data_IF_941229362670
#
_entry.id   IF_941229362670
#
_cell.length_a   1.000
_cell.length_b   1.000
_cell.length_c   1.000
_cell.angle_alpha   90.00
_cell.angle_beta   90.00
_cell.angle_gamma   90.00
#
_symmetry.space_group_name_H-M   'P 1'
#
loop_
_entity.id
_entity.type
_entity.pdbx_description
1 polymer ?
#
# COMPACT_ATOMS: atom_id res chain seq x y z
N UNK A 1 -15.48 -5.76 -7.26
CA UNK A 1 -15.37 -6.71 -7.34
C UNK A 1 -15.91 -7.06 -5.82
N UNK A 2 -16.31 -8.29 -5.29
CA UNK A 2 -17.33 -9.11 -4.32
C UNK A 2 -16.62 -10.13 -3.79
N UNK A 3 -16.51 -10.41 -2.67
CA UNK A 3 -15.80 -11.58 -2.44
C UNK A 3 -14.78 -12.34 -2.29
N UNK A 4 -13.91 -11.53 -3.05
CA UNK A 4 -12.47 -11.95 -3.51
C UNK A 4 -12.52 -13.22 -2.62
N UNK A 5 -11.46 -14.09 -2.52
CA UNK A 5 -11.33 -15.53 -1.77
C UNK A 5 -10.30 -16.32 -2.72
N UNK A 6 -9.02 -16.51 -2.42
CA UNK A 6 -7.76 -16.84 -2.45
C UNK A 6 -7.15 -17.90 -1.28
N UNK A 7 -7.17 -19.17 -1.73
CA UNK A 7 -6.59 -20.01 -0.81
C UNK A 7 -5.82 -20.89 -1.38
N UNK A 8 -4.32 -21.30 -0.41
CA UNK A 8 -3.23 -21.94 -1.12
C UNK A 8 -3.21 -23.00 0.17
N UNK A 9 -3.48 -24.34 -0.25
CA UNK A 9 -3.10 -25.67 0.30
C UNK A 9 -4.45 -25.57 1.51
N UNK A 10 -4.21 -25.38 3.10
CA UNK A 10 -5.14 -24.96 4.07
C UNK A 10 -5.17 -23.28 4.06
N UNK A 11 -4.12 -22.25 3.76
CA UNK A 11 -3.92 -21.44 3.85
C UNK A 11 -5.40 -20.37 2.97
N UNK A 12 -6.26 -20.04 3.68
CA UNK A 12 -7.04 -18.54 2.93
C UNK A 12 -6.32 -16.91 3.12
N UNK A 13 -5.52 -16.73 2.31
CA UNK A 13 -4.75 -15.81 1.90
C UNK A 13 -5.20 -14.37 1.28
N UNK A 14 -6.48 -14.85 0.89
CA UNK A 14 -7.36 -13.64 0.67
C UNK A 14 -8.98 -14.23 0.97
N UNK A 15 -9.82 -13.03 2.03
CA UNK A 15 -11.10 -13.89 2.31
C UNK A 15 -12.01 -13.30 2.47
N UNK A 16 -12.95 -13.36 1.27
CA UNK A 16 -14.40 -12.32 1.21
C UNK A 16 -13.65 -11.00 1.31
N UNK A 17 -13.08 -10.68 0.26
CA UNK A 17 -12.29 -9.00 -0.11
C UNK A 17 -13.26 -8.84 -0.91
N UNK A 18 -14.25 -7.88 -0.95
CA UNK A 18 -14.53 -6.64 -1.83
C UNK A 18 -14.07 -5.06 -1.86
N UNK A 19 -13.80 -4.71 -3.10
CA UNK A 19 -13.29 -4.09 -3.51
C UNK A 19 -13.52 -3.10 -4.24
N UNK A 20 -13.56 -1.50 -4.53
CA UNK A 20 -14.40 -0.54 -5.77
C UNK A 20 -13.34 0.42 -5.58
N UNK A 21 -12.92 0.77 -6.96
CA UNK A 21 -11.60 1.42 -7.02
C UNK A 21 -11.98 2.51 -8.02
N UNK A 22 -12.02 4.01 -7.85
CA UNK A 22 -12.27 5.03 -8.80
C UNK A 22 -11.19 4.72 -10.15
N UNK A 23 -11.94 5.02 -11.49
CA UNK A 23 -11.08 5.83 -12.18
C UNK A 23 -10.37 6.40 -12.00
N UNK A 24 -8.96 6.78 -12.59
CA UNK A 24 -7.82 7.85 -12.54
C UNK A 24 -7.78 7.83 -10.88
N UNK A 25 -8.11 7.38 -9.90
CA UNK A 25 -7.43 7.27 -8.54
C UNK A 25 -6.15 6.70 -8.30
N UNK A 26 -5.45 7.02 -7.06
CA UNK A 26 -4.17 6.43 -6.58
C UNK A 26 -4.82 5.59 -5.64
N UNK A 27 -5.06 4.45 -5.63
CA UNK A 27 -5.30 3.26 -4.64
C UNK A 27 -4.41 2.80 -4.39
N UNK A 28 -4.07 2.99 -3.00
CA UNK A 28 -3.39 1.93 -1.87
C UNK A 28 -4.05 1.12 -1.09
N UNK A 29 -2.47 -0.29 -1.49
CA UNK A 29 -3.59 -1.67 -0.22
C UNK A 29 -2.01 -1.22 0.26
N UNK A 30 -2.67 -1.26 1.77
CA UNK A 30 -1.37 -0.71 3.27
C UNK A 30 -1.89 -2.46 3.85
N UNK A 31 -0.62 -2.54 4.56
CA UNK A 31 -0.55 -3.83 5.45
C UNK A 31 0.47 -4.62 5.72
N UNK A 32 0.48 -5.37 6.56
CA UNK A 32 2.12 -6.04 6.56
C UNK A 32 2.39 -7.01 5.69
N UNK A 33 4.11 -7.28 6.07
CA UNK A 33 3.89 -8.37 4.95
C UNK A 33 3.36 -9.27 5.30
N UNK A 34 2.90 -10.38 3.95
CA UNK A 34 2.45 -11.57 4.07
C UNK A 34 0.51 -11.37 4.24
N UNK A 35 -0.26 -10.47 4.34
CA UNK A 35 -1.20 -9.77 4.61
C UNK A 35 -2.31 -10.21 3.32
N UNK A 36 -1.90 -10.60 2.28
CA UNK A 36 -2.34 -10.87 1.03
C UNK A 36 -2.43 -9.84 0.31
N UNK A 37 -1.70 -9.00 0.13
CA UNK A 37 -1.82 -7.48 -0.69
C UNK A 37 -1.33 -8.02 -2.40
N UNK A 38 -0.40 -8.18 -2.57
CA UNK A 38 0.14 -8.90 -3.67
C UNK A 38 -0.29 -10.08 -4.07
N UNK A 39 -1.54 -11.02 -3.47
CA UNK A 39 -2.36 -11.94 -3.85
C UNK A 39 -3.51 -11.50 -4.20
N UNK A 40 -4.29 -10.31 -3.72
CA UNK A 40 -4.90 -9.39 -4.30
C UNK A 40 -4.64 -8.71 -5.71
N UNK A 41 -3.37 -8.24 -5.70
CA UNK A 41 -3.03 -7.29 -6.81
C UNK A 41 -3.34 -8.18 -8.31
N UNK A 42 -2.67 -9.76 -7.76
CA UNK A 42 -2.53 -10.41 -8.73
C UNK A 42 -3.64 -10.96 -9.47
N UNK A 43 -4.84 -10.88 -8.48
CA UNK A 43 -6.68 -11.72 -9.17
C UNK A 43 -6.87 -10.71 -9.46
N UNK A 44 -7.04 -8.91 -9.25
CA UNK A 44 -7.33 -7.57 -9.78
C UNK A 44 -7.10 -7.95 -11.33
N UNK A 45 -5.74 -7.83 -11.59
CA UNK A 45 -5.05 -7.68 -12.95
C UNK A 45 -5.29 -9.48 -13.79
N UNK A 46 -5.88 -10.59 -13.44
CA UNK A 46 -6.13 -11.70 -14.36
C UNK A 46 -4.69 -12.71 -14.26
N UNK A 47 -3.63 -12.36 -13.38
CA UNK A 47 -2.62 -12.93 -12.91
C UNK A 47 -2.81 -14.30 -12.50
N UNK A 48 -3.71 -14.39 -11.35
CA UNK A 48 -4.38 -15.37 -10.64
C UNK A 48 -5.55 -15.41 -10.63
N UNK A 49 -6.50 -16.68 -10.64
CA UNK A 49 -7.59 -16.59 -11.04
C UNK A 49 -8.19 -17.19 -9.59
N UNK A 50 -9.16 -16.37 -8.85
CA UNK A 50 -9.37 -16.47 -7.79
C UNK A 50 -10.41 -17.85 -7.51
N UNK A 51 -10.21 -18.10 -6.27
CA UNK A 51 -11.36 -19.73 -5.84
C UNK A 51 -12.83 -18.76 -5.47
N UNK A 52 -12.78 -17.69 -4.96
CA UNK A 52 -14.41 -17.75 -4.68
C UNK A 52 -14.05 -15.91 -5.44
N UNK A 53 -15.51 -15.06 -5.12
CA UNK A 53 -15.78 -14.05 -5.55
C UNK A 53 -16.24 -13.74 -7.08
N UNK A 54 -16.47 -12.60 -7.43
CA UNK A 54 -16.38 -12.10 -8.64
C UNK A 54 -16.38 -11.07 -8.60
N UNK A 55 -16.14 -10.35 -9.92
CA UNK A 55 -16.43 -9.05 -10.03
C UNK A 55 -15.69 -8.87 -11.53
N UNK A 56 -15.17 -7.27 -11.90
CA UNK A 56 -15.03 -6.73 -13.04
C UNK A 56 -13.34 -6.08 -12.99
N UNK A 57 -12.81 -6.09 -13.80
CA UNK A 57 -11.54 -5.21 -14.27
C UNK A 57 -11.72 -4.09 -15.31
N UNK A 58 -11.57 -3.16 -15.25
CA UNK A 58 -11.63 -2.36 -16.36
C UNK A 58 -13.10 -2.84 -17.44
N UNK A 59 -13.98 -3.36 -16.96
CA UNK A 59 -15.17 -4.18 -17.27
C UNK A 59 -15.17 -5.05 -17.85
N UNK A 60 -13.67 -5.83 -17.94
CA UNK A 60 -13.96 -7.19 -17.99
C UNK A 60 -13.89 -8.06 -16.82
N UNK A 61 -14.63 -9.39 -17.10
CA UNK A 61 -14.86 -10.01 -16.06
C UNK A 61 -13.22 -10.86 -15.35
N UNK A 62 -13.04 -10.89 -14.34
CA UNK A 62 -11.95 -11.27 -13.79
C UNK A 62 -11.46 -12.55 -14.24
N UNK A 63 -12.23 -13.67 -13.76
CA UNK A 63 -12.20 -15.24 -14.32
C UNK A 63 -12.37 -15.44 -16.10
N UNK A 64 -12.84 -15.17 -16.66
CA UNK A 64 -13.26 -15.58 -18.77
C UNK A 64 -12.85 -14.17 -19.11
N UNK A 65 -12.16 -13.00 -19.03
CA UNK A 65 -11.76 -12.37 -20.14
C UNK A 65 -10.18 -11.62 -19.52
N UNK A 66 -9.38 -12.83 -18.61
CA UNK A 66 -8.08 -12.25 -18.19
C UNK A 66 -7.00 -11.65 -19.12
N UNK A 67 -6.92 -12.17 -20.05
CA UNK A 67 -6.34 -11.64 -21.15
C UNK A 67 -6.21 -10.50 -21.81
N UNK A 68 -7.71 -10.35 -21.93
CA UNK A 68 -8.43 -8.79 -21.91
C UNK A 68 -7.40 -7.82 -21.02
N UNK A 69 -7.81 -8.58 -19.99
CA UNK A 69 -6.99 -7.18 -18.59
C UNK A 69 -5.97 -7.17 -18.68
N UNK A 70 -5.14 -8.32 -19.27
CA UNK A 70 -3.62 -8.17 -19.27
C UNK A 70 -3.02 -7.20 -20.39
N UNK A 71 -4.06 -7.09 -21.35
CA UNK A 71 -3.42 -5.97 -22.84
C UNK A 71 -3.38 -5.04 -21.84
N UNK A 72 -4.25 -4.20 -20.79
CA UNK A 72 -4.66 -3.06 -20.71
C UNK A 72 -4.05 -2.59 -19.11
N UNK A 73 -2.95 -3.69 -18.92
CA UNK A 73 -2.74 -3.50 -16.82
C UNK A 73 -0.66 -3.18 -17.16
N UNK A 74 -0.76 -2.33 -16.69
CA UNK A 74 0.77 -2.47 -16.21
C UNK A 74 0.86 -3.16 -15.00
N UNK A 75 2.27 -4.35 -14.87
CA UNK A 75 2.13 -4.86 -13.16
C UNK A 75 3.33 -4.61 -13.19
N UNK A 76 4.02 -3.72 -12.04
CA UNK A 76 5.62 -3.46 -11.54
C UNK A 76 5.74 -4.38 -10.53
N UNK A 77 6.40 -5.67 -10.14
CA UNK A 77 6.58 -6.56 -9.33
C UNK A 77 7.97 -5.91 -8.60
N UNK A 78 7.30 -6.25 -7.03
CA UNK A 78 8.70 -5.86 -6.21
C UNK A 78 9.98 -6.59 -6.43
N UNK A 79 10.31 -7.31 -6.93
CA UNK A 79 11.65 -7.40 -7.23
C UNK A 79 12.17 -7.11 -9.33
N UNK A 80 13.30 -6.59 -9.75
CA UNK A 80 13.34 -6.45 -10.54
C UNK A 80 13.24 -7.79 -11.26
N UNK A 81 12.07 -7.30 -12.67
CA UNK A 81 12.06 -8.12 -13.25
C UNK A 81 12.44 -8.86 -14.81
N UNK A 82 13.44 -7.26 -15.14
CA UNK A 82 13.67 -7.18 -16.36
C UNK A 82 15.59 -7.87 -16.73
N UNK A 83 15.36 -7.89 -17.98
CA UNK A 83 16.70 -8.44 -17.99
C UNK A 83 18.01 -7.65 -17.69
N UNK A 84 18.56 -8.01 -17.05
CA UNK A 84 20.02 -7.42 -15.92
C UNK A 84 21.28 -6.91 -17.08
N UNK A 85 21.36 -7.77 -17.97
CA UNK A 85 22.47 -8.26 -18.71
C UNK A 85 22.10 -7.68 -20.58
N UNK A 86 20.64 -7.02 -20.56
CA UNK A 86 19.99 -6.26 -21.51
C UNK A 86 20.62 -4.80 -20.82
N UNK A 87 20.52 -3.47 -22.00
CA UNK A 87 20.29 -2.42 -21.67
C UNK A 87 19.13 -1.49 -21.79
N UNK A 88 18.76 -0.57 -21.22
CA UNK A 88 17.03 -0.01 -20.83
C UNK A 88 16.81 -0.36 -22.16
N UNK A 89 17.25 0.74 -22.96
CA UNK A 89 16.96 0.31 -24.21
C UNK A 89 16.21 -1.19 -24.80
N UNK A 90 17.22 -2.31 -24.62
CA UNK A 90 16.93 -3.06 -25.46
C UNK A 90 15.87 -4.15 -24.15
N UNK A 91 15.80 -3.79 -23.30
CA UNK A 91 14.48 -4.25 -22.17
C UNK A 91 12.98 -3.28 -23.09
N UNK A 92 12.89 -2.10 -22.94
CA UNK A 92 12.17 -1.43 -23.64
C UNK A 92 11.57 -2.28 -24.53
N UNK A 93 12.67 -2.03 -25.79
CA UNK A 93 12.35 -2.71 -26.48
C UNK A 93 11.92 -4.34 -26.78
N UNK A 94 12.61 -5.19 -26.19
CA UNK A 94 11.85 -6.57 -26.27
C UNK A 94 10.10 -6.59 -25.42
N UNK A 95 10.05 -5.08 -24.16
CA UNK A 95 8.79 -5.39 -23.93
C UNK A 95 7.85 -4.94 -25.14
N UNK A 96 8.04 -4.15 -25.52
CA UNK A 96 7.03 -3.44 -26.73
C UNK A 96 6.99 -4.56 -27.49
N UNK A 97 8.04 -5.51 -28.01
CA UNK A 97 7.94 -6.54 -28.79
C UNK A 97 6.69 -7.43 -28.17
N UNK A 98 6.66 -7.68 -27.18
CA UNK A 98 5.69 -9.05 -26.54
C UNK A 98 4.10 -8.27 -26.65
N UNK A 99 4.25 -6.85 -26.44
CA UNK A 99 2.62 -6.44 -26.64
C UNK A 99 2.89 -5.63 -28.05
N UNK A 100 3.13 -6.36 -29.24
CA UNK A 100 3.02 -6.31 -30.66
C UNK A 100 2.59 -4.78 -31.16
N UNK A 101 3.44 -4.14 -29.97
CA UNK A 101 3.38 -2.23 -30.53
C UNK A 101 4.20 -1.87 -31.65
N UNK A 102 3.12 -1.29 -33.09
CA UNK A 102 3.34 -1.41 -34.14
C UNK A 102 4.18 -0.54 -34.89
N UNK A 103 4.47 0.93 -34.38
CA UNK A 103 5.80 2.25 -34.30
C UNK A 103 6.52 1.26 -33.02
N UNK A 104 7.54 0.34 -32.88
CA UNK A 104 7.98 0.21 -31.72
C UNK A 104 9.01 0.83 -31.59
N UNK A 105 9.88 1.54 -32.63
CA UNK A 105 10.89 1.96 -32.26
C UNK A 105 10.68 3.85 -31.22
N UNK A 106 9.50 3.93 -32.20
CA UNK A 106 9.42 5.38 -32.07
C UNK A 106 8.43 5.41 -30.51
N UNK A 107 8.07 4.34 -30.04
CA UNK A 107 7.48 3.95 -28.59
C UNK A 107 8.46 3.83 -27.74
N UNK A 108 9.27 3.14 -27.86
CA UNK A 108 10.84 3.30 -27.04
C UNK A 108 11.23 4.66 -27.09
N UNK A 109 11.61 5.20 -27.92
CA UNK A 109 12.16 6.20 -27.83
C UNK A 109 11.09 7.25 -26.86
N UNK A 110 10.00 7.52 -27.07
CA UNK A 110 8.86 8.21 -26.26
C UNK A 110 8.94 7.88 -24.78
N UNK A 111 9.05 6.55 -24.60
CA UNK A 111 9.02 6.11 -23.44
C UNK A 111 10.89 6.27 -22.52
N UNK A 112 11.64 6.17 -23.34
CA UNK A 112 13.49 6.87 -22.61
C UNK A 112 13.01 8.16 -22.53
N UNK A 113 12.54 9.35 -23.58
CA UNK A 113 12.72 10.86 -22.78
C UNK A 113 11.49 10.90 -22.25
N UNK A 114 10.04 10.36 -21.64
CA UNK A 114 9.15 10.63 -20.50
C UNK A 114 9.25 10.09 -19.38
N UNK A 115 10.45 9.49 -19.39
CA UNK A 115 10.99 9.04 -17.76
C UNK A 115 12.55 9.30 -17.80
N UNK A 116 13.16 10.22 -18.46
CA UNK A 116 14.28 10.59 -18.00
C UNK A 116 15.63 9.38 -18.23
N UNK A 117 15.48 8.43 -19.25
CA UNK A 117 16.38 7.67 -19.56
C UNK A 117 17.04 7.82 -20.39
N UNK A 118 16.80 8.66 -21.57
CA UNK A 118 17.23 8.83 -23.06
C UNK A 118 18.90 8.40 -22.94
N UNK A 119 19.68 9.74 -21.97
CA UNK A 119 21.31 9.39 -21.89
C UNK A 119 21.57 8.70 -21.10
N UNK A 120 21.19 7.32 -20.81
CA UNK A 120 21.10 5.82 -20.52
C UNK A 120 20.82 5.18 -21.20
N UNK A 121 20.42 4.75 -22.33
CA UNK A 121 19.63 4.15 -22.95
C UNK A 121 20.18 2.93 -23.41
N UNK A 122 21.84 2.98 -23.62
CA UNK A 122 22.92 1.80 -23.78
C UNK A 122 23.40 1.48 -22.64
N UNK A 123 22.87 1.79 -21.35
CA UNK A 123 23.37 1.50 -20.46
C UNK A 123 22.98 0.00 -19.63
N UNK A 124 23.56 -0.93 -19.41
CA UNK A 124 23.36 -2.11 -18.81
C UNK A 124 22.04 -1.58 -17.72
N UNK A 125 21.37 -2.87 -17.91
CA UNK A 125 20.00 -2.58 -16.30
C UNK A 125 20.83 -3.43 -14.89
N UNK A 126 21.31 -4.04 -15.03
CA UNK A 126 22.29 -4.59 -13.85
C UNK A 126 23.05 -3.45 -13.16
N UNK A 127 23.36 -2.99 -13.80
CA UNK A 127 24.86 -1.54 -13.93
C UNK A 127 23.82 -0.36 -13.16
N UNK A 128 22.45 -0.69 -12.68
CA UNK A 128 21.34 0.48 -12.39
C UNK A 128 21.14 0.29 -10.90
N UNK A 129 21.29 1.98 -10.58
CA UNK A 129 21.16 2.01 -9.22
C UNK A 129 19.53 1.79 -8.61
N UNK A 130 19.26 1.49 -7.76
CA UNK A 130 17.44 1.27 -7.10
C UNK A 130 16.63 2.18 -7.81
N UNK A 131 16.74 3.34 -7.59
CA UNK A 131 16.07 4.52 -8.57
C UNK A 131 15.95 4.12 -10.17
N UNK A 132 17.28 4.06 -10.67
CA UNK A 132 16.85 3.51 -12.03
C UNK A 132 16.37 2.65 -12.24
N UNK A 133 16.48 1.38 -11.72
CA UNK A 133 15.58 0.24 -12.18
C UNK A 133 14.33 0.27 -11.97
N UNK A 134 13.65 1.23 -10.87
CA UNK A 134 12.73 1.57 -10.77
C UNK A 134 11.93 1.95 -11.66
N UNK A 135 12.85 3.47 -12.35
CA UNK A 135 12.43 4.29 -13.35
C UNK A 135 12.32 3.18 -14.76
N UNK A 136 13.19 2.70 -14.83
CA UNK A 136 13.05 1.77 -16.13
C UNK A 136 11.76 0.12 -15.85
N UNK A 137 11.43 -0.20 -14.73
CA UNK A 137 10.43 -0.87 -14.56
C UNK A 137 9.00 -0.15 -14.74
N UNK A 138 9.00 1.00 -14.39
CA UNK A 138 7.77 2.15 -14.58
C UNK A 138 7.98 2.07 -16.24
N UNK A 139 8.49 2.69 -16.71
CA UNK A 139 8.68 2.73 -18.41
C UNK A 139 7.77 1.57 -18.87
N UNK A 140 8.61 0.62 -18.54
CA UNK A 140 8.19 -1.23 -19.27
C UNK A 140 7.23 -1.26 -19.03
N UNK A 141 6.27 -1.23 -17.60
CA UNK A 141 5.23 -0.99 -17.35
C UNK A 141 4.24 -0.12 -18.29
N UNK A 142 4.46 1.10 -18.61
CA UNK A 142 3.70 2.11 -19.89
C UNK A 142 4.07 2.22 -20.94
N UNK A 143 4.88 1.33 -21.27
CA UNK A 143 4.86 0.92 -23.02
C UNK A 143 3.92 0.83 -23.79
N UNK A 144 2.81 0.06 -23.24
CA UNK A 144 1.52 -0.16 -24.27
C UNK A 144 0.80 0.77 -23.87
N UNK A 145 0.24 1.45 -23.30
CA UNK A 145 -0.85 2.62 -22.66
C UNK A 145 -1.60 1.98 -22.28
N UNK A 146 -1.31 1.75 -20.58
CA UNK A 146 -2.21 1.11 -19.88
C UNK A 146 -3.05 1.80 -18.82
N UNK A 147 -4.42 1.53 -18.94
CA UNK A 147 -5.30 2.19 -18.41
C UNK A 147 -4.88 1.85 -16.51
N UNK A 148 -4.46 0.60 -16.46
CA UNK A 148 -4.50 0.50 -15.06
C UNK A 148 -2.77 0.09 -14.82
N UNK A 149 -2.22 0.60 -13.75
CA UNK A 149 -1.18 0.31 -13.52
C UNK A 149 -1.45 -0.21 -11.49
N UNK A 150 -0.66 -1.68 -12.06
CA UNK A 150 -0.51 -2.51 -10.21
C UNK A 150 1.21 -2.34 -10.05
N UNK A 151 1.20 -1.57 -9.10
CA UNK A 151 2.61 -1.64 -8.16
C UNK A 151 3.07 -2.53 -6.80
N UNK A 152 3.78 -3.25 -6.59
CA UNK A 152 3.62 -4.09 -5.46
C UNK A 152 5.15 -3.70 -5.33
N UNK A 153 5.20 -2.96 -4.14
CA UNK A 153 5.72 -2.47 -3.38
C UNK A 153 6.93 -1.68 -4.37
N UNK A 154 6.84 -0.79 -4.64
CA UNK A 154 7.63 -0.34 -5.73
C UNK A 154 9.01 0.72 -5.82
N UNK A 155 8.60 1.51 -4.43
CA UNK A 155 9.79 1.79 -3.77
C UNK A 155 10.41 1.33 -2.79
N UNK A 156 10.52 -0.31 -2.37
CA UNK A 156 11.13 -0.99 -1.39
C UNK A 156 12.48 -0.63 -1.40
N UNK A 157 13.34 -0.05 -0.79
CA UNK A 157 15.07 -0.37 -0.87
C UNK A 157 14.89 0.78 -1.54
N UNK A 158 14.42 1.63 -1.97
CA UNK A 158 14.78 3.06 -2.89
C UNK A 158 15.56 4.44 -2.02
N UNK A 159 16.09 5.09 -2.08
CA UNK A 159 16.82 5.84 -1.86
C UNK A 159 15.29 7.19 -1.27
N UNK A 160 15.21 8.14 -0.47
CA UNK A 160 14.08 9.23 -0.23
C UNK A 160 14.09 9.56 -1.30
N UNK A 161 15.15 10.53 -2.16
CA UNK A 161 14.93 11.24 -3.37
C UNK A 161 14.29 10.34 -4.25
N UNK A 162 14.69 9.25 -4.77
CA UNK A 162 14.60 8.80 -5.94
C UNK A 162 12.94 8.18 -5.77
N UNK A 163 12.59 7.91 -4.63
CA UNK A 163 11.06 7.70 -4.27
C UNK A 163 10.09 8.85 -4.14
N UNK A 164 10.84 9.94 -3.73
CA UNK A 164 9.86 10.70 -3.81
C UNK A 164 9.52 11.61 -5.70
N UNK A 165 10.62 11.25 -6.35
CA UNK A 165 10.50 11.65 -7.62
C UNK A 165 9.67 10.39 -8.59
N UNK A 166 9.41 9.30 -8.08
CA UNK A 166 9.18 8.25 -8.02
C UNK A 166 6.90 8.58 -7.81
N UNK A 167 6.96 8.90 -6.86
CA UNK A 167 5.84 9.48 -6.36
C UNK A 167 5.34 10.79 -7.42
N UNK A 168 5.92 11.35 -7.46
CA UNK A 168 5.11 12.50 -8.33
C UNK A 168 5.26 12.31 -10.01
N UNK A 169 5.77 11.28 -10.39
CA UNK A 169 5.64 10.53 -11.49
C UNK A 169 4.25 9.86 -11.03
N UNK A 170 4.41 9.25 -10.71
CA UNK A 170 2.19 8.10 -10.62
C UNK A 170 1.37 9.23 -10.38
N UNK A 171 1.51 10.22 -9.57
CA UNK A 171 0.21 11.71 -9.23
C UNK A 171 0.43 11.91 -10.57
N UNK A 172 1.31 12.17 -11.72
CA UNK A 172 1.16 12.93 -12.84
C UNK A 172 0.32 12.11 -13.85
N UNK A 173 0.51 10.60 -13.83
CA UNK A 173 -0.10 9.50 -14.52
C UNK A 173 -1.69 9.57 -13.73
N UNK A 174 -1.74 9.88 -13.19
CA UNK A 174 -3.06 9.75 -12.61
C UNK A 174 -4.20 10.79 -12.82
N UNK A 175 -3.29 12.20 -12.73
CA UNK A 175 -3.69 13.21 -13.24
C UNK A 175 -4.24 13.06 -15.07
N UNK A 176 -3.37 12.16 -15.62
CA UNK A 176 -3.85 11.86 -16.76
C UNK A 176 -4.69 10.88 -17.37
N UNK A 177 -5.35 10.55 -16.12
CA UNK A 177 -6.35 9.30 -16.13
C UNK A 177 -6.26 8.14 -15.92
N UNK A 178 -4.92 7.90 -15.76
CA UNK A 178 -4.54 6.01 -15.62
C UNK A 178 -4.48 5.56 -13.76
N UNK A 179 -5.34 4.94 -13.57
CA UNK A 179 -5.92 4.12 -12.57
C UNK A 179 -4.89 3.60 -11.86
N UNK A 180 -4.08 4.00 -10.50
CA UNK A 180 -3.21 2.82 -10.13
C UNK A 180 -3.94 2.32 -8.77
N UNK A 181 -3.23 0.77 -8.56
CA UNK A 181 -2.70 0.55 -7.18
C UNK A 181 -1.94 -0.21 -6.87
N UNK A 182 -1.45 0.61 -5.69
CA UNK A 182 0.16 0.27 -4.83
C UNK A 182 0.13 -0.21 -3.67
N UNK A 183 0.62 -1.47 -3.64
CA UNK A 183 0.76 -2.09 -2.32
C UNK A 183 1.88 -1.23 -1.49
N UNK A 184 2.05 -1.11 -0.55
CA UNK A 184 2.99 -0.74 0.31
C UNK A 184 2.52 -1.11 1.71
N UNK A 185 4.18 -1.12 2.54
CA UNK A 185 4.08 -0.77 4.11
C UNK A 185 4.58 0.11 4.82
N UNK A 186 4.34 1.44 3.99
CA UNK A 186 5.12 2.86 4.61
C UNK A 186 3.85 3.77 4.61
N UNK A 187 4.03 4.55 5.73
CA UNK A 187 3.04 5.11 6.14
C UNK A 187 2.80 6.50 5.28
N UNK A 188 4.00 7.10 4.81
CA UNK A 188 4.36 7.76 4.07
C UNK A 188 4.18 7.84 3.01
N UNK A 189 4.15 6.61 2.11
CA UNK A 189 3.54 6.42 1.17
C UNK A 189 2.23 6.65 1.13
N UNK A 190 0.99 5.58 1.89
CA UNK A 190 0.08 5.64 2.49
C UNK A 190 -1.08 7.20 2.19
N UNK A 191 -0.28 8.11 2.92
CA UNK A 191 -1.01 9.57 2.64
C UNK A 191 -0.48 9.84 1.23
N UNK A 192 0.34 9.28 0.28
CA UNK A 192 0.07 10.46 -1.32
C UNK A 192 -1.21 9.59 -1.83
N UNK A 193 -2.32 8.47 -1.11
CA UNK A 193 -3.16 7.39 -2.34
C UNK A 193 -4.40 8.64 -1.99
N UNK A 194 -4.93 8.58 -3.07
CA UNK A 194 -6.57 9.21 -3.33
C UNK A 194 -7.57 8.13 -1.55
N UNK A 195 -7.29 6.99 -2.44
CA UNK A 195 -8.07 5.68 -1.55
C UNK A 195 -7.05 5.10 -0.88
N UNK A 196 -7.68 4.36 0.20
CA UNK A 196 -6.82 2.89 0.95
C UNK A 196 -7.92 2.19 1.41
N UNK A 197 -7.25 0.58 1.25
CA UNK A 197 -7.63 -0.52 1.92
C UNK A 197 -6.36 -1.00 2.88
N UNK A 198 -6.72 -1.22 4.03
CA UNK A 198 -5.71 -1.71 4.94
C UNK A 198 -6.36 -3.17 5.24
N UNK A 199 -5.17 -4.02 4.72
CA UNK A 199 -5.02 -5.51 4.86
C UNK A 199 -4.37 -5.84 6.38
N UNK A 200 -5.29 -6.97 6.91
CA UNK A 200 -4.27 -7.64 7.34
C UNK A 200 -5.00 -9.19 7.42
N UNK A 201 -4.40 -10.31 7.75
CA UNK A 201 -4.38 -11.49 7.99
C UNK A 201 -5.49 -12.13 6.94
N UNK A 202 -5.51 -11.26 5.54
CA UNK A 202 -5.99 -11.60 4.20
C UNK A 202 -7.25 -11.22 4.52
N UNK A 203 -8.02 -10.33 5.30
CA UNK A 203 -9.00 -9.75 5.50
C UNK A 203 -9.03 -8.05 5.09
N UNK A 204 -9.91 -7.41 4.63
CA UNK A 204 -9.85 -6.15 4.81
C UNK A 204 -10.91 -5.87 6.06
N UNK A 205 -9.73 -5.02 6.73
CA UNK A 205 -10.20 -4.29 7.86
C UNK A 205 -11.03 -3.06 7.31
N UNK A 206 -10.55 -1.84 6.77
CA UNK A 206 -11.12 -0.55 6.61
C UNK A 206 -10.57 -0.06 5.06
N UNK A 207 -11.81 0.36 4.56
CA UNK A 207 -11.27 1.61 3.02
C UNK A 207 -12.26 2.34 3.07
N UNK A 208 -11.54 3.41 2.20
CA UNK A 208 -12.06 4.44 2.07
C UNK A 208 -10.82 6.10 1.52
N UNK A 209 -11.47 7.05 1.73
CA UNK A 209 -10.62 8.24 0.91
C UNK A 209 -9.51 8.01 2.29
N UNK A 210 -8.24 8.57 2.00
CA UNK A 210 -7.20 8.15 3.02
C UNK A 210 -7.19 9.55 3.98
N UNK A 211 -7.70 10.49 3.60
CA UNK A 211 -8.37 12.10 4.73
C UNK A 211 -9.23 11.13 5.93
N UNK A 212 -10.31 10.34 5.39
CA UNK A 212 -11.12 10.05 6.00
C UNK A 212 -10.84 8.52 6.99
N UNK A 213 -9.85 7.95 6.94
CA UNK A 213 -9.54 6.72 7.45
C UNK A 213 -9.47 6.86 8.96
N UNK A 214 -8.70 7.90 9.82
CA UNK A 214 -8.47 8.37 10.91
C UNK A 214 -10.05 8.69 11.62
N UNK A 215 -10.88 9.68 11.03
CA UNK A 215 -12.34 9.44 11.51
C UNK A 215 -13.44 8.35 11.52
N UNK A 216 -12.74 7.60 10.20
CA UNK A 216 -13.95 6.96 10.51
C UNK A 216 -13.94 5.41 11.49
N UNK A 217 -12.23 5.41 12.10
CA UNK A 217 -11.94 4.53 13.36
C UNK A 217 -12.43 4.94 14.53
N UNK A 218 -12.55 6.53 14.24
CA UNK A 218 -13.29 7.22 15.50
C UNK A 218 -12.82 7.41 17.06
N UNK A 219 -11.27 7.80 16.44
CA UNK A 219 -10.15 7.98 17.56
C UNK A 219 -9.75 9.49 17.94
N UNK A 220 -9.90 9.45 19.05
CA UNK A 220 -9.43 10.32 19.91
C UNK A 220 -7.96 10.53 20.15
N UNK A 221 -7.07 11.55 20.29
CA UNK A 221 -5.87 11.39 20.12
C UNK A 221 -5.48 12.72 20.97
N UNK A 222 -4.12 12.43 21.51
CA UNK A 222 -3.66 13.54 22.95
C UNK A 222 -2.30 13.15 22.49
N UNK A 223 -1.46 14.41 22.32
CA UNK A 223 0.08 13.96 22.29
C UNK A 223 0.63 14.66 23.61
N UNK A 224 1.59 13.92 24.18
CA UNK A 224 2.10 14.25 25.89
C UNK A 224 3.76 14.59 25.48
N UNK A 225 4.26 15.51 25.93
CA UNK A 225 5.85 15.61 26.17
C UNK A 225 6.19 16.12 27.61
N UNK A 226 6.96 15.33 27.79
CA UNK A 226 7.78 15.92 28.80
C UNK A 226 8.92 15.08 29.46
N UNK A 227 9.65 15.30 30.65
CA UNK A 227 10.41 13.85 30.77
C UNK A 227 10.09 12.18 30.86
N UNK A 228 10.58 11.57 30.99
CA UNK A 228 10.35 10.04 31.97
C UNK A 228 9.36 9.16 30.64
N UNK A 229 9.30 9.72 29.53
CA UNK A 229 7.86 9.27 28.98
C UNK A 229 7.80 7.27 28.80
N UNK A 230 8.91 7.01 29.07
CA UNK A 230 8.93 5.48 29.06
C UNK A 230 8.07 4.75 30.23
N UNK A 231 8.36 5.12 31.73
CA UNK A 231 7.78 5.55 32.83
C UNK A 231 6.42 5.77 32.15
N UNK A 232 5.97 6.64 31.76
CA UNK A 232 4.36 7.16 31.45
C UNK A 232 3.80 6.31 30.89
N UNK A 233 4.42 5.64 29.59
CA UNK A 233 3.96 4.49 28.67
C UNK A 233 3.33 3.48 29.61
N UNK A 234 4.05 2.65 30.09
CA UNK A 234 4.02 1.99 30.71
C UNK A 234 2.30 2.10 32.32
N UNK A 235 2.64 3.40 32.65
CA UNK A 235 1.41 4.12 33.36
C UNK A 235 0.10 3.54 32.58
N UNK A 236 -0.18 4.18 31.30
CA UNK A 236 -0.80 5.07 30.95
C UNK A 236 -1.68 4.04 30.07
N UNK A 237 -0.83 2.48 29.95
CA UNK A 237 -1.81 1.46 29.09
C UNK A 237 -2.17 0.30 30.36
N UNK A 238 -2.69 1.57 31.56
CA UNK A 238 -3.61 0.38 32.46
C UNK A 238 -4.60 1.18 32.59
N UNK A 239 -5.06 2.80 32.13
CA UNK A 239 -5.47 3.88 32.62
C UNK A 239 -6.66 3.71 31.65
N UNK A 240 -7.91 4.30 32.66
CA UNK A 240 -9.37 4.04 31.68
C UNK A 240 -9.38 5.38 30.90
N UNK A 241 -10.39 4.50 29.48
CA UNK A 241 -10.27 4.90 28.09
C UNK A 241 -9.17 5.10 27.20
N UNK A 242 -7.85 4.78 27.64
CA UNK A 242 -6.47 5.09 26.81
C UNK A 242 -7.01 3.16 26.33
N UNK A 243 -6.59 3.40 24.98
CA UNK A 243 -6.67 1.62 23.98
C UNK A 243 -5.38 1.87 23.63
N UNK A 244 -4.62 2.66 23.16
CA UNK A 244 -3.21 2.74 22.46
C UNK A 244 -2.24 3.90 23.08
N UNK A 245 -1.29 3.67 23.14
CA UNK A 245 -0.20 4.45 23.21
C UNK A 245 0.94 3.62 22.24
N UNK A 246 1.29 5.26 21.83
CA UNK A 246 2.44 4.98 20.65
C UNK A 246 3.55 5.61 20.79
N UNK A 247 4.59 5.32 20.69
CA UNK A 247 5.82 6.62 20.64
C UNK A 247 6.17 6.82 19.81
N UNK A 248 6.51 8.56 19.00
CA UNK A 248 6.71 9.15 18.21
C UNK A 248 8.38 10.10 18.74
N UNK A 249 9.10 9.59 18.31
CA UNK A 249 10.49 10.31 18.43
C UNK A 249 10.21 10.35 20.26
N UNK A 250 10.44 11.52 20.36
CA UNK A 250 10.48 12.08 21.87
C UNK A 250 9.08 12.54 22.49
N UNK A 251 7.72 12.12 21.84
CA UNK A 251 6.79 12.22 22.63
C UNK A 251 5.68 11.11 22.41
N UNK A 252 4.99 10.89 23.16
CA UNK A 252 3.46 9.96 22.92
C UNK A 252 2.60 10.06 22.33
N UNK A 253 1.89 9.79 21.52
CA UNK A 253 0.44 9.71 21.49
C UNK A 253 -0.28 8.99 21.80
N UNK A 254 -1.38 9.05 22.52
CA UNK A 254 -2.30 8.57 23.65
C UNK A 254 -3.75 8.22 22.91
N UNK A 255 -4.13 7.02 22.26
CA UNK A 255 -5.80 7.53 21.56
C UNK A 255 -6.84 6.56 22.92
N UNK A 256 -7.74 6.37 22.22
CA UNK A 256 -8.70 5.84 22.71
C UNK A 256 -10.36 6.03 21.65
N UNK A 257 -11.88 5.18 21.90
CA UNK A 257 -12.82 5.52 21.06
C UNK A 257 -13.52 6.03 22.38
N UNK A 258 -13.26 5.82 23.62
CA UNK A 258 -14.06 6.36 24.42
C UNK A 258 -13.66 8.19 24.72
N UNK A 259 -14.24 9.28 24.03
CA UNK A 259 -13.77 10.45 24.26
C UNK A 259 -14.21 10.67 25.65
N UNK A 260 -15.12 10.49 26.55
CA UNK A 260 -14.94 11.02 27.59
C UNK A 260 -14.39 10.08 28.43
N UNK A 261 -14.18 8.95 28.56
CA UNK A 261 -13.01 8.28 29.53
C UNK A 261 -11.53 8.80 28.92
N UNK A 262 -11.42 8.90 27.99
CA UNK A 262 -10.30 9.42 27.62
C UNK A 262 -10.01 10.90 27.65
N UNK A 263 -10.50 12.30 27.58
CA UNK A 263 -10.64 13.17 28.64
C UNK A 263 -10.10 13.28 29.99
N UNK A 264 -11.33 12.39 31.01
CA UNK A 264 -11.28 12.72 31.99
C UNK A 264 -9.96 11.86 32.58
N UNK A 265 -9.50 11.13 31.92
CA UNK A 265 -8.47 10.34 32.58
C UNK A 265 -7.29 11.14 31.86
N UNK A 266 -7.32 12.52 30.74
CA UNK A 266 -6.03 13.55 30.34
C UNK A 266 -6.35 14.44 31.41
N UNK A 267 -7.29 15.01 31.74
CA UNK A 267 -7.10 15.84 32.82
C UNK A 267 -6.97 16.08 33.81
N UNK A 268 -7.42 14.81 34.81
CA UNK A 268 -6.48 13.85 35.71
C UNK A 268 -5.00 14.33 36.18
N UNK A 269 -4.40 13.36 34.72
CA UNK A 269 -3.09 13.21 34.35
C UNK A 269 -2.02 14.79 34.07
N UNK A 270 -2.64 15.13 33.48
CA UNK A 270 -2.55 16.92 33.32
C UNK A 270 -2.36 17.62 34.65
N UNK A 271 -3.63 17.53 35.24
CA UNK A 271 -3.31 17.91 36.35
C UNK A 271 -1.78 17.31 37.61
N UNK A 272 -1.49 16.92 37.44
CA UNK A 272 0.12 16.54 38.22
C UNK A 272 1.18 17.66 38.05
N UNK A 273 0.66 18.11 36.20
CA UNK A 273 2.00 19.11 36.00
C UNK A 273 3.39 18.76 35.55
N UNK A 274 3.08 17.14 35.67
CA UNK A 274 4.83 17.30 35.20
C UNK A 274 5.22 16.61 33.74
N UNK A 275 4.01 16.66 33.01
CA UNK A 275 3.77 16.16 31.46
C UNK A 275 3.05 17.36 30.93
N UNK A 276 3.38 17.90 29.43
CA UNK A 276 2.23 18.76 28.86
C UNK A 276 1.28 17.78 27.70
N UNK A 277 0.27 18.08 27.79
CA UNK A 277 -1.06 17.27 26.84
C UNK A 277 -1.38 18.27 25.87
N UNK A 278 -1.59 17.94 24.36
CA UNK A 278 -2.24 18.53 23.76
C UNK A 278 -3.17 17.63 23.00
N UNK A 279 -4.33 18.11 22.84
CA UNK A 279 -4.93 17.06 21.81
C UNK A 279 -4.60 17.42 20.09
N UNK A 280 -5.01 16.26 19.33
CA UNK A 280 -3.92 16.17 18.38
C UNK A 280 -5.10 15.19 17.45
N UNK A 281 -5.02 16.02 16.09
CA UNK A 281 -6.18 14.84 15.43
C UNK A 281 -5.21 13.72 15.02
N UNK A 282 -5.97 12.58 15.54
CA UNK A 282 -5.76 11.46 14.94
C UNK A 282 -5.03 11.15 13.44
N UNK A 283 -3.57 10.78 13.08
CA UNK A 283 -3.70 10.77 11.86
C UNK A 283 -3.77 8.87 10.98
N UNK A 284 -3.08 8.20 10.03
CA UNK A 284 -3.35 7.16 9.50
C UNK A 284 -2.87 6.03 9.93
N UNK A 285 -1.32 6.59 10.66
CA UNK A 285 -0.46 5.59 11.54
C UNK A 285 -1.28 5.07 12.76
N UNK A 286 -1.65 6.10 13.59
CA UNK A 286 -2.52 5.94 14.62
C UNK A 286 -3.77 5.13 14.34
N UNK A 287 -4.52 5.36 13.31
CA UNK A 287 -5.51 4.71 13.23
C UNK A 287 -5.33 2.88 12.52
N UNK A 288 -4.28 3.15 12.39
CA UNK A 288 -3.39 1.69 11.40
C UNK A 288 -2.83 0.82 12.84
N UNK A 289 -2.33 1.55 13.94
CA UNK A 289 -1.87 0.75 14.71
C UNK A 289 -3.11 -0.10 15.28
N UNK A 290 -4.15 0.80 15.62
CA UNK A 290 -5.12 0.57 16.79
C UNK A 290 -6.24 -0.97 15.99
N UNK A 291 -6.24 -0.53 14.49
CA UNK A 291 -6.81 -1.71 13.41
C UNK A 291 -5.98 -2.86 13.98
N UNK A 292 -4.63 -2.91 13.66
CA UNK A 292 -3.94 -3.87 14.51
C UNK A 292 -3.90 -4.58 15.11
N UNK A 293 -4.13 -3.95 16.19
CA UNK A 293 -4.43 -4.51 17.68
C UNK A 293 -5.22 -5.30 17.63
N UNK A 294 -7.00 -4.96 17.31
CA UNK A 294 -7.60 -5.72 16.87
C UNK A 294 -8.06 -6.95 16.18
N UNK A 295 -7.21 -7.17 15.09
CA UNK A 295 -6.85 -8.01 13.95
C UNK A 295 -6.48 -8.94 14.36
N UNK A 296 -7.05 -10.09 14.35
CA UNK A 296 -6.75 -11.51 14.92
C UNK A 296 -6.05 -12.28 13.30
N UNK A 297 -5.03 -13.05 13.87
CA UNK A 297 -4.39 -13.71 12.98
C UNK A 297 -5.26 -14.77 12.57
N UNK A 298 -5.19 -15.11 10.69
CA UNK A 298 -6.02 -15.93 10.23
C UNK A 298 -4.91 -17.60 10.04
N UNK A 299 -4.09 -17.25 10.11
CA UNK A 299 -2.64 -18.57 10.41
C UNK A 299 -2.42 -18.52 12.14
N UNK A 300 -2.79 -18.66 12.93
CA UNK A 300 -2.68 -18.99 14.22
C UNK A 300 -3.80 -20.10 14.17
N UNK A 301 -2.90 -21.29 14.16
CA UNK A 301 -3.84 -22.63 14.02
C UNK A 301 -4.58 -22.20 15.38
N UNK A 302 -5.74 -22.60 15.38
CA UNK A 302 -6.31 -22.51 16.93
C UNK A 302 -5.75 -23.74 17.65
N UNK A 303 -4.86 -23.05 18.26
CA UNK A 303 -4.44 -24.55 20.13
C UNK A 303 -5.64 -25.16 19.88
N UNK A 304 -5.88 -26.66 19.66
CA UNK A 304 -6.86 -27.27 20.68
C UNK A 304 -6.76 -26.50 22.48
N UNK A 305 -7.85 -25.92 22.96
CA UNK A 305 -8.05 -25.38 24.33
C UNK A 305 -7.73 -27.09 24.66
N UNK A 306 -6.69 -26.93 25.67
CA UNK A 306 -6.27 -28.34 26.41
C UNK A 306 -7.35 -29.22 27.04
N UNK A 307 -7.41 -30.39 26.44
CA UNK A 307 -8.03 -31.77 27.72
C UNK A 307 -7.42 -31.49 29.11
N UNK A 308 -7.28 -30.26 29.90
CA UNK A 308 -6.64 -30.80 31.21
C UNK A 308 -7.87 -31.23 32.37
#
# INVERSE_FOLDING_TARGET
MRGLTKVFGERRVVDDFDITVPRGAIYGFLGPNGSGKTTTIRMLCGLLTPDGGEGECLGFDIRKEAERIKEQVGYMTQKFSLYEDLSIRENLDFIARMYRIADRRARVEQALEDLGLADRASQLAGTLSGGWKQRLALAACLIHDPKLLLLDEPTAGVDPKARRDFWDEIRRLSAQGVTVLVSTHYMDEAVQCDFIAYIAYGKKLIDGPSAEIPEQVGLETWRVEGPDLAALEDRLRTEPGIEQVARFGSVLHVSGTDKAALEATVERLAAEGTHRWSRQVAGLEEAFIYLMAGARDNFARDKPQGAG
#
